data_IF_061134348132
#
_entry.id   IF_061134348132
#
_cell.length_a   1.000
_cell.length_b   1.000
_cell.length_c   1.000
_cell.angle_alpha   90.00
_cell.angle_beta   90.00
_cell.angle_gamma   90.00
#
_symmetry.space_group_name_H-M   'P 1'
#
loop_
_entity.id
_entity.type
_entity.pdbx_description
1 polymer ?
#
# COMPACT_ATOMS: atom_id res chain seq x y z
N UNK A 1 9.64 -5.67 26.60
CA UNK A 1 10.56 -5.49 25.31
C UNK A 1 9.60 -4.17 24.43
N UNK A 2 10.48 -3.12 23.85
CA UNK A 2 10.13 -2.21 23.11
C UNK A 2 10.18 -2.73 21.75
N UNK A 3 9.13 -2.84 20.77
CA UNK A 3 9.17 -3.18 19.46
C UNK A 3 8.50 -2.32 18.28
N UNK A 4 9.36 -1.80 17.94
CA UNK A 4 8.30 -1.05 16.37
C UNK A 4 8.60 -1.76 15.39
N UNK A 5 7.33 -1.94 14.77
CA UNK A 5 6.54 -2.46 14.23
C UNK A 5 5.99 -3.40 15.51
N UNK A 6 4.96 -3.26 16.14
CA UNK A 6 4.47 -4.60 16.74
C UNK A 6 4.20 -5.65 16.04
N UNK A 7 4.55 -6.97 16.83
CA UNK A 7 3.62 -8.15 16.17
C UNK A 7 2.62 -8.32 15.42
N UNK A 8 1.56 -7.52 15.78
CA UNK A 8 0.56 -7.61 15.71
C UNK A 8 0.20 -6.35 14.21
N UNK A 9 0.71 -5.75 14.42
CA UNK A 9 1.13 -4.79 12.79
C UNK A 9 1.90 -5.44 11.50
N UNK A 10 2.45 -6.42 12.07
CA UNK A 10 3.58 -7.02 11.51
C UNK A 10 2.69 -8.01 10.69
N UNK A 11 1.80 -8.77 11.34
CA UNK A 11 0.53 -9.48 11.27
C UNK A 11 -0.11 -9.22 10.37
N UNK A 12 -0.80 -7.62 10.48
CA UNK A 12 -2.18 -7.05 10.08
C UNK A 12 -1.82 -7.06 8.40
N UNK A 13 -0.18 -6.91 8.21
CA UNK A 13 0.26 -6.58 6.80
C UNK A 13 0.28 -7.98 5.95
N UNK A 14 -0.07 -9.16 6.49
CA UNK A 14 -0.13 -10.60 5.63
C UNK A 14 -1.60 -10.13 4.72
N UNK A 15 -1.20 -10.20 3.34
CA UNK A 15 -1.98 -9.72 2.60
C UNK A 15 -3.62 -10.08 2.75
N UNK A 16 -4.12 -11.21 3.03
CA UNK A 16 -5.00 -12.14 3.45
C UNK A 16 -5.66 -10.73 4.62
N UNK A 17 -5.20 -10.85 5.83
CA UNK A 17 -5.61 -9.88 7.01
C UNK A 17 -5.38 -8.59 6.89
N UNK A 18 -4.93 -8.02 6.17
CA UNK A 18 -4.68 -6.78 5.21
C UNK A 18 -6.37 -5.98 4.77
N UNK A 19 -6.39 -7.11 3.35
CA UNK A 19 -7.85 -7.05 2.46
C UNK A 19 -8.92 -6.89 3.72
N UNK A 20 -8.80 -8.27 4.61
CA UNK A 20 -9.84 -7.78 5.32
C UNK A 20 -10.11 -6.60 6.18
N UNK A 21 -9.05 -6.25 6.76
CA UNK A 21 -8.57 -5.01 7.69
C UNK A 21 -9.35 -4.38 7.07
N UNK A 22 -8.74 -3.27 5.99
CA UNK A 22 -8.92 -2.16 5.51
C UNK A 22 -10.68 -2.11 4.46
N UNK A 23 -11.02 -2.98 4.13
CA UNK A 23 -12.55 -3.36 3.40
C UNK A 23 -12.87 -3.32 4.75
N UNK A 24 -12.97 -4.00 6.07
CA UNK A 24 -13.50 -3.85 7.19
C UNK A 24 -13.73 -2.25 7.82
N UNK A 25 -12.79 -1.89 7.79
CA UNK A 25 -12.58 -0.56 8.43
C UNK A 25 -13.25 0.81 7.74
N UNK A 26 -13.68 0.43 6.28
CA UNK A 26 -14.48 1.43 5.32
C UNK A 26 -13.14 2.12 4.49
N UNK A 27 -11.62 1.64 4.81
CA UNK A 27 -10.75 2.41 3.85
C UNK A 27 -11.13 2.12 2.50
N UNK A 28 -10.44 3.42 1.57
CA UNK A 28 -10.68 2.59 -0.10
C UNK A 28 -9.25 2.20 0.15
N UNK A 29 -10.42 1.04 -0.72
CA UNK A 29 -9.22 -0.25 -1.05
C UNK A 29 -9.92 -1.14 -1.82
N UNK A 30 -9.18 -1.80 -3.03
CA UNK A 30 -10.12 -2.46 -4.48
C UNK A 30 -11.19 -3.32 -3.47
N UNK A 31 -12.10 -3.75 -4.33
CA UNK A 31 -12.89 -4.72 -3.80
C UNK A 31 -12.02 -6.05 -4.44
N UNK A 32 -12.14 -6.37 -3.13
CA UNK A 32 -11.35 -7.93 -2.88
C UNK A 32 -11.71 -9.11 -2.29
N UNK A 33 -11.61 -10.44 -2.99
CA UNK A 33 -11.73 -11.96 -1.89
C UNK A 33 -10.91 -12.52 -1.51
N UNK A 34 -10.95 -13.24 -0.53
CA UNK A 34 -10.30 -14.54 -0.32
C UNK A 34 -10.08 -15.37 -0.79
N UNK A 35 -9.82 -16.09 -0.92
CA UNK A 35 -9.86 -17.61 -1.51
C UNK A 35 -9.05 -18.47 -1.41
N UNK A 36 -9.01 -19.86 -1.17
CA UNK A 36 -8.56 -21.20 -1.34
C UNK A 36 -7.74 -21.68 -2.81
N UNK A 37 -6.50 -21.81 -2.49
CA UNK A 37 -5.92 -21.63 -4.33
C UNK A 37 -6.85 -23.01 -5.22
N UNK A 38 -7.44 -24.04 -4.26
CA UNK A 38 -8.29 -24.97 -5.05
C UNK A 38 -9.25 -24.79 -5.33
N UNK A 39 -10.02 -23.30 -5.18
CA UNK A 39 -11.57 -22.96 -5.27
C UNK A 39 -11.39 -22.62 -6.68
N UNK A 40 -13.08 -23.06 -7.50
CA UNK A 40 -12.75 -22.35 -8.87
C UNK A 40 -13.70 -21.31 -8.77
N UNK A 41 -12.75 -20.07 -9.30
CA UNK A 41 -13.16 -18.98 -8.93
C UNK A 41 -13.89 -18.12 -9.64
N UNK A 42 -13.51 -18.50 -11.25
CA UNK A 42 -14.00 -18.14 -12.28
C UNK A 42 -15.48 -17.29 -12.39
N UNK A 43 -16.42 -18.56 -12.33
CA UNK A 43 -17.96 -17.96 -12.07
C UNK A 43 -18.38 -17.34 -11.15
N UNK A 44 -17.46 -16.93 -10.01
CA UNK A 44 -17.51 -16.11 -8.99
C UNK A 44 -17.06 -14.65 -9.09
N UNK A 45 -15.89 -14.51 -10.16
CA UNK A 45 -15.80 -13.72 -10.71
C UNK A 45 -16.50 -12.95 -11.75
N UNK A 46 -16.83 -13.77 -12.73
CA UNK A 46 -18.02 -12.96 -13.43
C UNK A 46 -19.26 -12.54 -13.38
N UNK A 47 -19.72 -13.24 -11.86
CA UNK A 47 -20.91 -12.72 -11.38
C UNK A 47 -20.54 -11.29 -10.60
N UNK A 48 -19.48 -11.15 -10.05
CA UNK A 48 -18.95 -10.12 -9.49
C UNK A 48 -18.70 -9.00 -10.71
N UNK A 49 -18.26 -9.29 -11.96
CA UNK A 49 -18.26 -8.27 -12.59
C UNK A 49 -16.48 -7.97 -12.64
N UNK A 50 -15.69 -8.61 -11.91
CA UNK A 50 -13.95 -8.67 -12.08
C UNK A 50 -13.61 -9.40 -13.40
N UNK A 51 -13.27 -8.67 -14.04
CA UNK A 51 -12.50 -9.03 -15.17
C UNK A 51 -11.36 -8.78 -15.00
N UNK A 52 -10.77 -7.73 -14.75
CA UNK A 52 -9.36 -7.52 -14.48
C UNK A 52 -9.23 -7.41 -13.16
N UNK A 53 -8.56 -8.20 -12.35
CA UNK A 53 -7.79 -8.00 -11.05
C UNK A 53 -6.63 -8.97 -11.34
N UNK A 54 -5.95 -8.51 -9.80
CA UNK A 54 -4.53 -8.74 -9.57
C UNK A 54 -4.86 -9.99 -8.63
N UNK A 55 -3.52 -10.73 -8.73
CA UNK A 55 -3.95 -12.11 -7.48
C UNK A 55 -2.72 -12.30 -7.33
N UNK A 56 -3.15 -12.26 -5.54
CA UNK A 56 -1.98 -12.01 -4.68
C UNK A 56 -1.68 -12.75 -3.73
N UNK A 57 -0.09 -13.84 -3.24
CA UNK A 57 -0.57 -14.55 -2.47
C UNK A 57 -0.72 -13.60 -1.09
N UNK A 58 -1.46 -15.10 -0.71
CA UNK A 58 -2.42 -14.74 1.06
C UNK A 58 -1.53 -14.67 1.76
N UNK A 59 -0.91 -15.53 1.92
CA UNK A 59 -0.18 -15.99 3.36
C UNK A 59 1.10 -15.32 3.73
N UNK A 60 1.34 -14.30 3.00
CA UNK A 60 2.69 -13.62 3.18
C UNK A 60 3.10 -12.70 2.42
N UNK A 61 4.23 -11.41 2.27
CA UNK A 61 4.09 -10.94 1.43
C UNK A 61 5.40 -11.74 0.46
N UNK A 62 4.67 -10.86 -1.03
CA UNK A 62 5.48 -11.10 -2.18
C UNK A 62 7.22 -11.45 -1.74
N UNK A 63 7.30 -12.64 -2.89
CA UNK A 63 9.04 -13.04 -2.34
C UNK A 63 9.53 -13.01 -3.69
N UNK A 64 9.14 -13.25 -4.46
CA UNK A 64 9.07 -13.19 -6.12
C UNK A 64 8.11 -12.34 -6.75
N UNK A 65 8.51 -11.88 -8.09
CA UNK A 65 7.86 -11.22 -8.82
C UNK A 65 6.05 -11.70 -9.19
N UNK A 66 6.07 -13.28 -9.24
CA UNK A 66 5.12 -14.46 -9.96
C UNK A 66 4.27 -14.05 -8.53
N UNK A 67 4.30 -13.64 -7.34
CA UNK A 67 3.56 -13.72 -5.91
C UNK A 67 2.25 -12.37 -6.37
N UNK A 68 3.02 -11.63 -7.42
CA UNK A 68 1.13 -10.64 -7.83
C UNK A 68 1.44 -10.60 -9.18
N UNK A 69 0.24 -11.40 -9.81
CA UNK A 69 -0.35 -11.33 -10.90
C UNK A 69 -1.34 -10.79 -11.20
N UNK A 70 -1.40 -9.72 -12.54
CA UNK A 70 -2.36 -9.23 -13.56
C UNK A 70 -2.99 -10.47 -14.34
N UNK A 71 -4.27 -10.20 -13.89
CA UNK A 71 -4.96 -10.86 -15.01
C UNK A 71 -6.31 -10.44 -16.05
N UNK A 72 -6.30 -10.58 -17.19
CA UNK A 72 -7.52 -9.95 -17.72
C UNK A 72 -8.90 -10.60 -17.82
N UNK A 73 -8.76 -11.82 -16.91
CA UNK A 73 -10.08 -12.31 -17.14
C UNK A 73 -10.52 -13.77 -16.30
N UNK A 74 -11.29 -13.72 -16.12
CA UNK A 74 -11.71 -14.66 -14.90
C UNK A 74 -11.12 -16.20 -14.91
N UNK A 75 -11.22 -16.48 -16.75
CA UNK A 75 -10.08 -17.80 -16.66
C UNK A 75 -9.03 -17.71 -16.61
N UNK A 76 -8.24 -17.01 -16.93
CA UNK A 76 -6.43 -16.46 -16.27
C UNK A 76 -6.17 -16.67 -15.02
N UNK A 77 -7.20 -16.15 -14.11
CA UNK A 77 -7.21 -16.16 -13.05
C UNK A 77 -7.58 -17.43 -12.22
N UNK A 78 -8.31 -18.40 -12.59
CA UNK A 78 -8.27 -19.51 -12.07
C UNK A 78 -7.06 -20.71 -12.78
N UNK A 79 -6.25 -20.15 -13.82
CA UNK A 79 -4.58 -20.47 -14.21
C UNK A 79 -3.66 -20.24 -12.78
N UNK A 80 -3.54 -18.86 -12.86
CA UNK A 80 -3.21 -18.46 -11.61
C UNK A 80 -2.99 -19.09 -10.32
N UNK A 81 -4.24 -19.19 -9.86
CA UNK A 81 -4.32 -20.17 -8.54
C UNK A 81 -4.25 -21.33 -8.47
N UNK A 82 -4.17 -22.22 -9.90
CA UNK A 82 -3.93 -23.28 -9.56
C UNK A 82 -2.32 -23.50 -9.91
N UNK A 83 -1.54 -22.66 -10.48
CA UNK A 83 -0.18 -22.62 -10.04
C UNK A 83 0.20 -22.42 -8.54
N UNK A 84 -0.56 -21.54 -7.84
CA UNK A 84 0.01 -21.19 -7.00
C UNK A 84 -0.15 -22.27 -6.37
N UNK A 85 -1.14 -22.95 -6.09
CA UNK A 85 -1.69 -24.58 -5.65
C UNK A 85 -0.66 -25.47 -5.50
N UNK A 86 -0.12 -25.38 -6.85
CA UNK A 86 1.14 -26.24 -6.73
C UNK A 86 2.32 -25.92 -6.64
N UNK A 87 2.56 -24.68 -6.76
CA UNK A 87 3.84 -24.42 -5.79
C UNK A 87 3.51 -24.49 -3.70
N UNK A 88 2.48 -24.68 -3.85
CA UNK A 88 2.45 -24.98 -2.30
C UNK A 88 1.84 -23.88 -1.42
N UNK A 89 1.27 -23.00 -2.19
CA UNK A 89 0.85 -21.38 -1.71
C UNK A 89 -1.01 -22.15 -1.17
N UNK A 90 -1.25 -22.01 -0.57
CA UNK A 90 -3.50 -22.33 -0.18
C UNK A 90 -3.84 -21.02 0.14
N UNK A 91 -3.63 -20.12 0.16
CA UNK A 91 -4.36 -18.69 0.19
C UNK A 91 -3.54 -17.79 -1.02
N UNK A 92 -4.51 -17.14 -1.57
CA UNK A 92 -4.88 -16.16 -2.27
C UNK A 92 -5.63 -14.93 -2.24
N UNK A 93 -5.41 -13.59 -2.24
CA UNK A 93 -6.35 -12.40 -2.41
C UNK A 93 -6.09 -12.18 -3.81
N UNK A 94 -7.39 -11.69 -4.52
CA UNK A 94 -7.77 -11.50 -5.44
C UNK A 94 -8.35 -10.13 -5.41
N UNK A 95 -7.94 -9.32 -5.93
CA UNK A 95 -8.47 -7.78 -5.87
C UNK A 95 -8.39 -6.86 -7.50
N UNK A 96 -9.66 -6.43 -7.31
CA UNK A 96 -10.06 -5.65 -8.77
C UNK A 96 -9.22 -5.17 -9.24
N UNK A 97 -8.72 -4.81 -10.07
CA UNK A 97 -8.00 -3.77 -11.00
C UNK A 97 -8.53 -2.16 -11.18
N UNK A 98 -7.65 -1.09 -10.45
CA UNK A 98 -8.44 0.11 -10.14
C UNK A 98 -7.18 1.41 -11.22
N UNK A 99 -8.07 1.66 -12.37
CA UNK A 99 -7.55 1.94 -13.37
C UNK A 99 -7.16 3.53 -12.63
N UNK A 100 -5.61 3.96 -12.73
CA UNK A 100 -4.93 5.22 -12.53
C UNK A 100 -3.63 5.36 -12.42
N UNK A 101 -2.99 6.44 -11.44
CA UNK A 101 -1.65 6.68 -11.54
C UNK A 101 -1.32 5.87 -10.61
N UNK A 102 -0.15 5.75 -10.24
CA UNK A 102 0.64 4.89 -8.86
C UNK A 102 0.97 5.55 -8.27
N UNK A 103 0.64 5.99 -6.98
CA UNK A 103 1.79 6.38 -6.04
C UNK A 103 2.74 5.68 -4.59
N UNK A 104 3.57 6.28 -4.51
CA UNK A 104 4.02 5.29 -3.58
C UNK A 104 4.51 6.23 -2.29
N UNK A 105 4.21 5.54 -1.12
CA UNK A 105 4.52 6.10 -0.20
C UNK A 105 5.22 6.32 0.98
N UNK A 106 6.26 6.25 1.51
CA UNK A 106 7.22 6.28 3.62
C UNK A 106 6.75 7.02 4.41
N UNK A 107 6.59 6.11 5.45
CA UNK A 107 6.21 7.28 6.37
C UNK A 107 6.73 6.50 7.90
N UNK A 108 6.81 7.12 8.46
CA UNK A 108 6.95 6.95 10.21
C UNK A 108 6.32 8.54 11.16
N UNK A 109 5.36 7.45 11.54
CA UNK A 109 3.85 8.48 11.79
C UNK A 109 4.11 9.39 12.88
N UNK A 110 4.89 8.63 14.11
CA UNK A 110 5.37 9.76 15.89
C UNK A 110 6.35 10.79 15.08
N UNK A 111 6.98 10.97 14.17
CA UNK A 111 7.80 11.67 13.45
C UNK A 111 7.04 12.44 12.51
N UNK A 112 6.32 12.29 11.97
CA UNK A 112 5.63 13.24 11.02
C UNK A 112 5.91 13.19 9.63
N UNK A 113 7.05 12.25 9.67
CA UNK A 113 7.69 12.08 8.36
C UNK A 113 7.12 11.50 7.05
N UNK A 114 6.62 12.17 5.98
CA UNK A 114 5.74 11.66 4.88
C UNK A 114 7.14 11.92 3.50
N UNK A 115 7.17 10.84 3.01
CA UNK A 115 7.85 11.31 1.80
C UNK A 115 6.75 10.37 0.78
N UNK A 116 6.55 10.47 -0.59
CA UNK A 116 5.70 10.01 -1.40
C UNK A 116 5.84 10.54 -3.10
N UNK A 117 5.94 9.57 -4.54
CA UNK A 117 6.06 10.39 -5.49
C UNK A 117 5.28 9.50 -6.13
N UNK A 118 5.38 9.90 -8.06
CA UNK A 118 4.84 9.27 -8.75
C UNK A 118 5.81 8.51 -9.53
N UNK A 119 5.96 6.86 -9.61
CA UNK A 119 7.50 6.29 -10.05
C UNK A 119 7.53 5.86 -12.01
N UNK A 120 6.00 6.26 -12.30
CA UNK A 120 6.64 6.72 -13.84
C UNK A 120 6.17 7.49 -14.25
N UNK A 121 6.06 8.83 -13.29
CA UNK A 121 6.03 10.34 -13.86
C UNK A 121 7.79 10.61 -14.00
N UNK A 122 7.71 11.29 -14.54
CA UNK A 122 9.20 12.04 -15.14
C UNK A 122 9.32 12.97 -14.20
N UNK A 123 10.28 12.87 -13.25
CA UNK A 123 10.21 14.39 -12.21
C UNK A 123 10.96 15.69 -13.76
N UNK A 124 9.87 16.96 -13.58
CA UNK A 124 10.57 17.59 -14.78
C UNK A 124 12.22 18.06 -14.48
N UNK A 125 13.04 17.21 -15.58
CA UNK A 125 14.65 17.08 -15.44
C UNK A 125 14.89 19.21 -14.82
N UNK A 126 15.34 19.19 -14.32
CA UNK A 126 15.61 21.12 -14.27
C UNK A 126 14.39 22.05 -14.08
N UNK A 127 14.61 22.43 -13.07
CA UNK A 127 13.69 23.46 -12.39
C UNK A 127 14.70 24.28 -13.09
N UNK A 128 14.33 24.73 -14.20
CA UNK A 128 13.93 26.52 -14.90
C UNK A 128 13.34 27.36 -13.73
N UNK A 129 14.15 28.14 -13.26
CA UNK A 129 13.44 29.38 -12.00
C UNK A 129 11.95 29.28 -12.79
N UNK A 130 11.02 28.35 -12.09
CA UNK A 130 9.88 28.76 -12.72
C UNK A 130 8.73 30.22 -12.28
N UNK A 131 8.36 31.03 -13.51
CA UNK A 131 7.74 31.82 -13.64
C UNK A 131 7.00 32.25 -12.37
N UNK A 132 6.67 33.17 -12.35
CA UNK A 132 5.68 33.15 -10.91
C UNK A 132 4.24 33.36 -11.35
N UNK A 133 4.01 32.57 -12.38
CA UNK A 133 2.85 32.66 -13.30
C UNK A 133 1.73 31.86 -12.44
N UNK A 134 0.99 32.51 -12.49
CA UNK A 134 -0.57 31.95 -11.54
C UNK A 134 -0.83 30.73 -11.98
N UNK A 135 -1.07 29.86 -12.72
CA UNK A 135 -1.22 28.27 -13.02
C UNK A 135 0.12 27.44 -12.36
N UNK A 136 1.64 27.58 -12.11
CA UNK A 136 2.52 27.10 -11.06
C UNK A 136 2.26 27.15 -10.08
N UNK A 137 1.52 28.24 -9.55
CA UNK A 137 0.99 28.49 -7.92
C UNK A 137 -0.01 27.34 -7.89
N UNK A 138 -0.72 27.60 -8.31
CA UNK A 138 -2.19 26.67 -8.56
C UNK A 138 -2.01 25.49 -8.65
N UNK A 139 -0.44 24.89 -9.52
CA UNK A 139 -0.42 22.92 -9.66
C UNK A 139 0.01 23.06 -8.45
N UNK A 140 1.14 23.75 -7.28
CA UNK A 140 2.05 23.38 -6.46
C UNK A 140 0.89 23.31 -5.16
N UNK A 141 -0.37 23.93 -5.37
CA UNK A 141 -1.02 24.06 -4.31
C UNK A 141 -2.05 22.50 -4.43
N UNK A 142 -2.45 22.17 -5.64
CA UNK A 142 -2.89 21.24 -5.77
C UNK A 142 -2.37 19.67 -5.55
N UNK A 143 -0.76 20.17 -5.65
CA UNK A 143 0.06 18.77 -5.14
C UNK A 143 0.03 18.69 -3.71
N UNK A 144 0.30 20.17 -3.04
CA UNK A 144 -0.10 20.01 -1.65
C UNK A 144 -1.01 19.27 -0.96
N UNK A 145 -2.37 20.15 -1.64
CA UNK A 145 -3.65 19.39 -0.98
C UNK A 145 -3.33 17.64 -1.68
N UNK A 146 -3.44 17.26 -2.67
CA UNK A 146 -2.98 16.23 -3.09
C UNK A 146 -2.15 15.37 -1.76
N UNK A 147 -1.09 15.12 -1.64
CA UNK A 147 -0.04 15.24 -0.54
C UNK A 147 -0.99 14.99 0.78
N UNK A 148 -1.46 16.53 0.97
CA UNK A 148 -2.28 16.19 2.65
C UNK A 148 -3.46 15.32 2.26
N UNK A 149 -4.12 14.69 1.53
CA UNK A 149 -5.13 13.72 1.31
C UNK A 149 -4.77 12.51 1.91
N UNK A 150 -3.46 12.36 0.53
CA UNK A 150 -3.10 10.91 0.48
C UNK A 150 -2.05 10.46 2.34
N UNK A 151 -1.75 11.39 2.41
CA UNK A 151 -0.85 11.44 4.07
C UNK A 151 -1.98 11.00 4.87
N UNK A 152 -3.82 11.58 5.38
CA UNK A 152 -4.59 11.55 5.90
C UNK A 152 -5.11 9.77 5.71
N UNK A 153 -4.77 9.59 4.58
CA UNK A 153 -5.67 8.44 4.15
C UNK A 153 -4.57 7.24 4.78
N UNK A 154 -3.60 7.57 4.08
CA UNK A 154 -2.19 6.55 5.05
C UNK A 154 -2.15 6.47 6.55
N UNK A 155 -2.27 7.72 7.12
CA UNK A 155 -2.48 7.57 8.66
C UNK A 155 -3.62 6.69 8.98
N UNK A 156 -4.44 6.95 8.57
CA UNK A 156 -6.19 6.15 9.18
C UNK A 156 -5.90 4.92 8.57
N UNK A 157 -5.10 3.95 7.66
CA UNK A 157 -5.31 2.41 7.21
C UNK A 157 -3.86 2.11 8.45
N UNK A 158 -2.80 3.20 7.97
CA UNK A 158 -1.78 2.71 9.36
C UNK A 158 -2.25 2.48 10.54
N UNK A 159 -3.25 3.20 11.11
CA UNK A 159 -4.10 2.84 12.49
C UNK A 159 -4.72 1.95 12.49
N UNK A 160 -5.53 1.40 11.39
CA UNK A 160 -6.27 -0.25 11.73
C UNK A 160 -5.11 -0.95 11.70
N UNK A 161 -4.61 -0.85 10.82
CA UNK A 161 -3.60 -1.92 10.51
C UNK A 161 -2.25 -2.10 11.76
N UNK A 162 -2.06 -1.23 12.70
CA UNK A 162 -1.75 -0.67 13.90
C UNK A 162 0.25 -0.36 14.11
N UNK A 163 0.66 0.07 12.52
CA UNK A 163 1.97 0.42 12.25
C UNK A 163 2.45 1.74 12.76
N UNK A 164 3.66 1.62 12.81
CA UNK A 164 4.52 3.19 13.46
C UNK A 164 5.35 3.39 12.19
N UNK A 165 6.02 2.36 11.51
CA UNK A 165 6.86 2.58 10.05
C UNK A 165 5.98 1.77 9.25
N UNK A 166 5.97 1.99 8.03
CA UNK A 166 5.39 2.03 6.99
C UNK A 166 5.61 2.59 5.54
N UNK A 167 5.30 1.74 4.52
CA UNK A 167 5.51 2.58 3.23
C UNK A 167 3.80 1.26 2.53
N UNK A 168 3.76 1.63 1.17
CA UNK A 168 2.61 1.25 0.28
C UNK A 168 2.23 2.12 -0.87
N UNK A 169 1.81 1.53 -1.61
CA UNK A 169 1.27 1.85 -2.94
C UNK A 169 -0.72 2.49 -2.99
N UNK A 170 -0.48 3.27 -3.36
CA UNK A 170 -1.66 3.63 -3.74
C UNK A 170 -2.08 4.41 -5.16
N UNK A 171 -3.29 4.12 -5.53
CA UNK A 171 -4.14 4.43 -7.14
C UNK A 171 -4.61 5.82 -6.73
N UNK A 172 -4.57 7.11 -7.61
CA UNK A 172 -5.21 8.25 -7.80
C UNK A 172 -5.79 7.76 -9.08
N UNK A 173 -7.19 7.60 -8.89
CA UNK A 173 -8.25 7.30 -10.07
C UNK A 173 -8.25 9.08 -10.94
N UNK A 174 -8.86 9.45 -12.16
CA UNK A 174 -9.15 9.94 -12.93
C UNK A 174 -9.75 10.90 -12.29
N UNK A 175 -10.78 10.55 -11.33
CA UNK A 175 -11.57 11.62 -11.13
C UNK A 175 -11.23 12.33 -9.15
N UNK A 176 -9.64 11.85 -9.38
CA UNK A 176 -8.41 12.49 -8.03
C UNK A 176 -9.13 11.48 -6.73
N UNK A 177 -9.91 10.63 -6.92
CA UNK A 177 -10.02 9.52 -5.53
C UNK A 177 -8.82 8.68 -5.71
N UNK A 178 -8.75 8.20 -4.76
CA UNK A 178 -7.53 8.12 -3.87
C UNK A 178 -7.86 6.54 -2.87
N UNK A 179 -7.27 5.22 -3.98
CA UNK A 179 -7.50 3.91 -2.84
C UNK A 179 -6.19 3.16 -2.43
N UNK A 180 -6.00 2.41 -1.37
CA UNK A 180 -4.93 2.20 -0.97
C UNK A 180 -4.91 0.43 -1.57
N UNK A 181 -3.55 0.25 -2.52
CA UNK A 181 -3.36 -1.28 -2.99
C UNK A 181 -2.19 -2.25 -2.26
N UNK A 182 -1.73 -1.26 -1.92
CA UNK A 182 -0.76 -2.57 -0.72
C UNK A 182 -0.63 -1.07 0.83
N UNK A 183 0.39 -2.06 1.44
CA UNK A 183 1.02 -1.69 2.49
C UNK A 183 1.65 -2.61 3.21
N UNK A 184 3.16 -2.24 3.67
CA UNK A 184 4.13 -2.74 4.32
C UNK A 184 4.36 -2.15 5.16
N UNK A 185 4.65 -3.55 6.37
CA UNK A 185 5.29 -2.70 7.78
C UNK A 185 7.05 -2.88 6.99
N UNK A 186 7.70 -1.87 7.30
CA UNK A 186 9.24 -2.21 7.09
C UNK A 186 9.84 -1.74 5.84
N UNK A 187 9.57 -1.04 4.95
CA UNK A 187 9.66 -1.10 3.24
C UNK A 187 11.33 -0.72 3.25
N UNK A 188 11.36 -0.65 2.26
CA UNK A 188 13.04 -0.80 1.59
C UNK A 188 13.60 0.73 1.80
N UNK A 189 12.51 1.68 1.59
CA UNK A 189 12.76 3.63 1.50
C UNK A 189 14.28 3.95 0.98
N UNK A 190 14.04 2.97 -0.48
CA UNK A 190 15.04 3.35 -1.29
C UNK A 190 15.22 4.42 -1.77
N UNK A 191 13.73 5.25 -1.81
CA UNK A 191 13.58 6.28 -2.35
C UNK A 191 14.17 7.48 -1.22
N UNK A 192 14.31 7.34 -0.23
CA UNK A 192 14.33 8.34 0.95
C UNK A 192 15.12 8.08 2.08
N UNK A 193 16.16 7.30 1.66
CA UNK A 193 16.55 6.56 2.61
C UNK A 193 17.50 6.90 4.02
N UNK A 194 17.93 8.09 3.74
CA UNK A 194 18.96 9.16 4.93
C UNK A 194 17.62 9.55 6.08
N UNK A 195 16.51 10.03 5.14
CA UNK A 195 15.68 10.66 5.78
C UNK A 195 14.65 9.79 6.81
N UNK A 196 15.02 8.77 6.27
CA UNK A 196 13.82 7.91 6.66
C UNK A 196 14.90 7.31 8.19
N UNK A 197 15.83 6.64 7.57
CA UNK A 197 16.76 6.42 9.17
C UNK A 197 16.85 7.23 9.72
N UNK A 198 16.88 8.98 9.52
CA UNK A 198 16.82 9.55 10.57
C UNK A 198 15.54 10.10 11.42
N UNK A 199 14.40 9.68 10.84
CA UNK A 199 12.73 9.72 11.50
C UNK A 199 12.76 8.46 12.20
N UNK A 200 13.11 7.00 11.79
CA UNK A 200 13.04 5.92 12.17
C UNK A 200 14.10 6.13 14.01
N UNK A 201 15.15 6.56 13.59
CA UNK A 201 15.90 6.66 15.34
C UNK A 201 15.24 7.44 15.92
N UNK A 202 14.51 8.82 15.51
CA UNK A 202 14.27 9.35 16.23
C UNK A 202 12.73 9.29 17.02
N UNK A 203 12.04 8.11 16.36
CA UNK A 203 10.94 7.22 16.79
C UNK A 203 11.44 6.18 17.90
N UNK A 204 12.56 5.13 17.18
CA UNK A 204 13.02 4.61 18.67
C UNK A 204 13.42 5.11 19.88
N UNK A 205 14.33 6.01 19.86
CA UNK A 205 14.78 7.15 20.83
C UNK A 205 13.56 7.61 21.71
N UNK A 206 12.08 7.91 21.03
CA UNK A 206 11.37 8.91 22.03
C UNK A 206 10.20 7.46 22.04
N UNK A 207 10.22 6.81 21.80
CA UNK A 207 9.46 5.44 22.31
C UNK A 207 10.24 4.49 23.65
N UNK A 208 11.29 4.88 23.77
CA UNK A 208 12.21 4.19 24.48
C UNK A 208 12.49 4.90 25.57
N UNK A 209 12.21 6.17 25.70
CA UNK A 209 12.56 7.10 26.68
C UNK A 209 10.64 7.47 27.52
N UNK A 210 9.65 6.94 26.64
CA UNK A 210 8.43 6.55 27.06
C UNK A 210 8.30 5.45 28.29
N UNK A 211 8.79 4.78 27.99
CA UNK A 211 8.76 3.70 28.44
C UNK A 211 9.80 3.26 29.96
N UNK A 212 11.03 4.56 29.68
CA UNK A 212 11.80 4.58 30.75
C UNK A 212 10.88 5.05 31.98
N UNK A 213 9.71 6.29 31.50
CA UNK A 213 9.16 6.90 32.43
C UNK A 213 7.77 5.93 32.99
N UNK A 214 7.28 5.27 32.40
CA UNK A 214 6.41 3.94 32.68
C UNK A 214 6.19 3.28 33.81
N UNK A 215 7.98 3.20 33.98
CA UNK A 215 8.75 2.03 34.87
C UNK A 215 8.86 3.00 36.49
#
# INVERSE_FOLDING_TARGET
>A
RLVINSGYGIENCIRERQARILLGSGIPYPESIVVDTDEAVARRLEKMGMRQCWIKRGDFHAQHAEDVCYVRTPAEAQDVLQEYFLRGFHRAVISRHLPGKLVKFYVVLSTGFFHWFRPFEEEPRGLKAVSADADAMAARQAEKQFGQRLRALCESAARELNLEVYGGECIEAADGSLSIIDFNDWPSFSACRSEAATNIAKAVIAASREKSKTR
#
